data_IF_467159519657
#
_entry.id   IF_467159519657
#
_cell.length_a   1.000
_cell.length_b   1.000
_cell.length_c   1.000
_cell.angle_alpha   90.00
_cell.angle_beta   90.00
_cell.angle_gamma   90.00
#
_symmetry.space_group_name_H-M   'P 1'
#
loop_
_entity.id
_entity.type
_entity.pdbx_description
1 polymer ?
#
# COMPACT_ATOMS: atom_id res chain seq x y z
N UNK A 1 7.41 -7.59 -19.34
CA UNK A 1 6.19 -7.93 -18.65
C UNK A 1 5.83 -6.86 -18.42
N UNK A 2 4.57 -6.40 -18.47
CA UNK A 2 3.57 -5.43 -18.07
C UNK A 2 3.28 -4.94 -17.02
N UNK A 3 3.76 -4.61 -15.65
CA UNK A 3 3.26 -4.60 -14.72
C UNK A 3 2.19 -3.59 -14.24
N UNK A 4 1.63 -3.38 -15.60
CA UNK A 4 0.22 -2.56 -15.53
C UNK A 4 -0.63 -2.92 -13.99
N UNK A 5 -1.37 -4.30 -13.91
CA UNK A 5 -1.68 -5.04 -12.88
C UNK A 5 -1.55 -4.60 -11.30
N UNK A 6 -0.69 -3.81 -11.03
CA UNK A 6 0.17 -4.15 -9.59
C UNK A 6 -0.45 -3.14 -9.25
N UNK A 7 -1.39 -3.35 -7.76
CA UNK A 7 -1.86 -2.95 -7.40
C UNK A 7 -0.47 -1.48 -6.16
N UNK A 8 -1.19 -0.44 -5.66
CA UNK A 8 -0.05 -0.10 -4.89
C UNK A 8 0.79 -0.65 -3.89
N UNK A 9 2.25 -0.10 -3.37
CA UNK A 9 2.85 -0.61 -2.58
C UNK A 9 2.61 -0.51 -0.85
N UNK A 10 2.06 -1.25 0.05
CA UNK A 10 2.25 -1.09 1.24
C UNK A 10 3.27 -1.24 1.78
N UNK A 11 3.70 -0.91 2.63
CA UNK A 11 4.81 -0.57 4.38
C UNK A 11 4.02 -1.50 4.88
N UNK A 12 4.31 -2.88 5.65
CA UNK A 12 3.93 -3.59 7.01
C UNK A 12 5.10 -2.88 8.07
N UNK A 13 4.46 -3.59 9.25
CA UNK A 13 4.75 -3.06 10.54
C UNK A 13 5.84 -3.77 11.02
N UNK A 14 6.59 -4.43 10.22
CA UNK A 14 7.82 -5.34 10.20
C UNK A 14 9.04 -4.68 9.50
N UNK A 15 8.63 -3.78 9.04
CA UNK A 15 9.45 -2.89 7.98
C UNK A 15 9.19 -3.53 6.24
N UNK A 16 8.74 -4.70 6.14
CA UNK A 16 8.49 -5.02 4.67
C UNK A 16 8.02 -4.56 4.27
N UNK A 17 8.09 -4.46 2.31
CA UNK A 17 7.03 -4.01 1.11
C UNK A 17 5.99 -5.05 1.00
N UNK A 18 4.84 -4.80 0.72
CA UNK A 18 3.88 -5.93 -0.39
C UNK A 18 3.24 -4.86 -1.08
N UNK A 19 2.22 -5.56 -2.24
CA UNK A 19 1.87 -4.96 -3.36
C UNK A 19 0.26 -5.44 -2.77
N UNK A 20 -1.01 -4.74 -3.07
CA UNK A 20 -2.27 -5.05 -2.68
C UNK A 20 -2.23 -6.27 -4.30
N UNK A 21 -2.82 -7.41 -3.83
CA UNK A 21 -2.84 -8.33 -4.82
C UNK A 21 -3.98 -8.44 -5.39
N UNK A 22 -5.25 -7.93 -5.07
CA UNK A 22 -6.23 -8.65 -5.65
C UNK A 22 -6.56 -6.80 -6.23
N UNK A 23 -5.75 -5.86 -6.85
CA UNK A 23 -6.43 -5.07 -6.93
C UNK A 23 -6.33 -4.48 -8.59
N UNK A 24 -6.46 -5.30 -9.82
CA UNK A 24 -7.20 -5.98 -10.39
C UNK A 24 -8.44 -6.26 -10.87
N UNK A 25 -9.40 -6.69 -9.42
CA UNK A 25 -10.36 -6.79 -9.08
C UNK A 25 -11.27 -6.20 -8.28
N UNK A 26 -10.64 -4.82 -8.07
CA UNK A 26 -11.19 -4.13 -7.23
C UNK A 26 -12.27 -3.03 -7.88
N UNK A 27 -13.27 -2.86 -7.70
CA UNK A 27 -14.00 -1.77 -8.44
C UNK A 27 -13.14 -0.49 -8.57
N UNK A 28 -13.26 0.44 -8.87
CA UNK A 28 -12.84 2.01 -9.30
C UNK A 28 -13.42 3.07 -7.72
N UNK A 29 -14.21 2.30 -7.00
CA UNK A 29 -14.79 3.00 -5.69
C UNK A 29 -13.81 2.14 -4.63
N UNK A 30 -13.45 0.98 -4.63
CA UNK A 30 -12.70 0.46 -3.51
C UNK A 30 -11.43 0.66 -3.62
N UNK A 31 -10.75 1.05 -5.29
CA UNK A 31 -9.43 1.63 -6.03
C UNK A 31 -9.23 3.13 -5.05
N UNK A 32 -10.24 3.69 -5.39
CA UNK A 32 -9.94 5.45 -5.11
C UNK A 32 -9.83 5.19 -2.95
N UNK A 33 -10.77 4.59 -2.61
CA UNK A 33 -10.87 4.51 -1.03
C UNK A 33 -9.19 3.69 -0.86
N UNK A 34 -9.35 2.74 -1.04
CA UNK A 34 -7.80 1.98 -0.98
C UNK A 34 -6.68 3.14 -0.80
N UNK A 35 -6.29 3.45 -2.08
CA UNK A 35 -5.33 4.51 -1.98
C UNK A 35 -5.70 5.75 -1.24
N UNK A 36 -6.65 6.38 -0.94
CA UNK A 36 -6.74 7.62 0.08
C UNK A 36 -6.26 6.98 1.73
N UNK A 37 -6.68 6.02 1.98
CA UNK A 37 -6.35 5.28 2.94
C UNK A 37 -4.93 4.61 3.26
N UNK A 38 -4.48 4.21 2.26
CA UNK A 38 -3.13 3.67 2.24
C UNK A 38 -2.05 4.17 2.29
N UNK A 39 -2.11 5.67 1.47
CA UNK A 39 -0.91 6.44 2.02
C UNK A 39 -0.84 7.15 3.70
N UNK A 40 -1.99 7.44 3.78
CA UNK A 40 -1.97 7.47 5.47
C UNK A 40 -1.32 6.88 6.23
N UNK A 41 -1.60 5.38 5.77
CA UNK A 41 -1.23 4.31 6.78
C UNK A 41 0.28 3.91 6.20
N UNK A 42 0.54 3.82 4.97
CA UNK A 42 2.00 3.73 4.60
C UNK A 42 2.58 4.94 5.23
N UNK A 43 2.60 6.31 5.43
CA UNK A 43 3.52 7.23 6.26
C UNK A 43 3.43 6.85 7.44
N UNK A 44 2.12 6.64 8.20
CA UNK A 44 2.33 6.36 9.53
C UNK A 44 3.45 5.18 10.42
N UNK A 45 3.12 3.95 9.12
CA UNK A 45 4.05 3.22 9.41
C UNK A 45 5.48 3.33 9.33
N UNK A 46 5.90 4.19 8.04
CA UNK A 46 7.22 4.79 7.59
C UNK A 46 7.82 5.54 8.65
N UNK A 47 6.97 6.21 9.60
CA UNK A 47 7.35 7.25 10.58
C UNK A 47 7.60 6.29 12.08
N UNK A 48 7.14 5.57 12.47
CA UNK A 48 7.09 4.28 12.93
C UNK A 48 8.29 3.75 13.22
N UNK A 49 8.59 3.11 11.72
CA UNK A 49 10.11 2.83 11.72
C UNK A 49 11.14 3.35 11.84
N UNK A 50 11.29 4.52 11.25
CA UNK A 50 12.17 5.39 11.51
C UNK A 50 12.45 5.54 13.01
N UNK A 51 11.87 5.91 13.89
CA UNK A 51 11.67 6.56 15.19
C UNK A 51 12.15 5.09 15.90
N UNK A 52 12.17 4.22 15.56
CA UNK A 52 12.54 2.30 15.49
C UNK A 52 14.31 2.49 15.54
N UNK A 53 14.87 3.15 14.79
CA UNK A 53 16.15 3.21 14.54
C UNK A 53 16.98 3.98 15.40
#
# INVERSE_FOLDING_TARGET
VKLDHLGPMVVNRDGTLSRVANWEQMSEVEKKNTLRILGKRNQLRMQALKDKE
#
